data_IF_670040383158
#
_entry.id   IF_670040383158
#
_cell.length_a   1.000
_cell.length_b   1.000
_cell.length_c   1.000
_cell.angle_alpha   90.00
_cell.angle_beta   90.00
_cell.angle_gamma   90.00
#
_symmetry.space_group_name_H-M   'P 1'
#
loop_
_entity.id
_entity.type
_entity.pdbx_description
1 polymer ?
#
# COMPACT_ATOMS: atom_id res chain seq x y z
N UNK A 1 21.90 -5.55 22.84
CA UNK A 1 20.35 -6.55 23.25
C UNK A 1 19.53 -5.45 22.19
N UNK A 2 19.12 -6.44 21.20
CA UNK A 2 18.11 -5.77 20.10
C UNK A 2 16.90 -6.78 19.79
N UNK A 3 17.21 -8.17 20.51
CA UNK A 3 15.68 -8.97 21.05
C UNK A 3 14.29 -8.60 20.84
N UNK A 4 14.26 -7.61 21.11
CA UNK A 4 12.78 -6.99 21.57
C UNK A 4 12.14 -6.29 20.91
N UNK A 5 13.28 -5.78 20.26
CA UNK A 5 12.38 -4.70 19.41
C UNK A 5 11.87 -4.74 17.80
N UNK A 6 12.47 -5.87 17.71
CA UNK A 6 11.71 -6.86 16.48
C UNK A 6 11.17 -7.61 16.68
N UNK A 7 10.77 -8.39 17.95
CA UNK A 7 9.37 -8.86 17.72
C UNK A 7 7.98 -7.87 18.52
N UNK A 8 8.64 -7.03 19.01
CA UNK A 8 7.85 -5.85 19.19
C UNK A 8 7.42 -5.05 17.86
N UNK A 9 7.67 -5.25 16.36
CA UNK A 9 7.68 -4.85 15.33
C UNK A 9 6.56 -5.93 14.61
N UNK A 10 7.11 -6.95 15.08
CA UNK A 10 6.25 -8.20 14.34
C UNK A 10 5.27 -7.85 14.94
N UNK A 11 4.93 -8.36 15.85
CA UNK A 11 3.41 -7.95 17.08
C UNK A 11 2.57 -7.43 16.48
N UNK A 12 3.42 -5.94 16.32
CA UNK A 12 2.24 -4.88 16.01
C UNK A 12 1.67 -4.42 14.30
N UNK A 13 3.02 -5.52 13.42
CA UNK A 13 2.93 -5.37 12.06
C UNK A 13 1.62 -6.48 11.90
N UNK A 14 1.76 -7.56 12.88
CA UNK A 14 -0.01 -8.96 13.14
C UNK A 14 -0.98 -8.18 13.12
N UNK A 15 -1.02 -7.46 13.97
CA UNK A 15 -2.84 -6.75 14.84
C UNK A 15 -2.38 -5.72 13.71
N UNK A 16 -1.59 -4.84 13.09
CA UNK A 16 -1.87 -4.05 12.13
C UNK A 16 -2.53 -4.35 10.55
N UNK A 17 -2.34 -5.76 10.33
CA UNK A 17 -2.52 -6.23 9.42
C UNK A 17 -3.82 -7.04 9.56
N UNK A 18 -4.33 -7.58 11.06
CA UNK A 18 -5.37 -7.88 11.36
C UNK A 18 -6.19 -7.26 10.81
N UNK A 19 -6.35 -5.89 11.94
CA UNK A 19 -7.24 -4.79 11.38
C UNK A 19 -7.25 -4.88 10.01
N UNK A 20 -6.44 -4.44 8.97
CA UNK A 20 -6.86 -4.25 7.85
C UNK A 20 -7.49 -5.14 7.21
N UNK A 21 -7.13 -6.62 7.07
CA UNK A 21 -8.07 -7.70 6.99
C UNK A 21 -9.50 -7.63 7.37
N UNK A 22 -9.75 -7.36 8.52
CA UNK A 22 -10.79 -7.06 9.39
C UNK A 22 -11.58 -6.29 8.35
N UNK A 23 -11.46 -5.16 8.08
CA UNK A 23 -12.22 -4.14 7.71
C UNK A 23 -12.13 -4.38 5.85
N UNK A 24 -10.95 -4.73 5.20
CA UNK A 24 -11.42 -5.32 4.36
C UNK A 24 -12.36 -6.66 3.79
N UNK A 25 -13.04 -7.44 4.76
CA UNK A 25 -13.59 -7.91 4.16
C UNK A 25 -15.08 -7.57 5.09
N UNK A 26 -15.12 -6.74 5.51
CA UNK A 26 -16.53 -5.92 6.16
C UNK A 26 -16.57 -5.35 4.97
N UNK A 27 -15.51 -4.45 4.17
CA UNK A 27 -15.87 -3.66 2.97
C UNK A 27 -16.77 -4.63 2.26
N UNK A 28 -15.79 -5.78 1.59
CA UNK A 28 -16.31 -7.29 0.66
C UNK A 28 -17.98 -7.33 1.12
N UNK A 29 -17.84 -7.53 1.91
CA UNK A 29 -19.64 -8.17 2.84
C UNK A 29 -20.44 -7.05 2.66
N UNK A 30 -20.07 -5.68 2.99
CA UNK A 30 -21.59 -5.08 2.60
C UNK A 30 -21.60 -4.70 0.54
N UNK A 31 -20.70 -5.25 0.34
CA UNK A 31 -20.43 -4.29 -0.96
C UNK A 31 -21.25 -5.39 -1.79
N UNK A 32 -20.93 -7.31 -1.20
CA UNK A 32 -21.64 -8.08 -1.85
C UNK A 32 -23.43 -7.76 -1.45
N UNK A 33 -23.74 -7.17 -0.57
CA UNK A 33 -24.72 -7.17 0.01
C UNK A 33 -25.61 -5.88 -0.89
N UNK A 34 -24.92 -5.24 -0.95
CA UNK A 34 -25.67 -3.57 -1.82
C UNK A 34 -25.59 -3.80 -3.70
N UNK A 35 -24.77 -5.04 -3.87
CA UNK A 35 -24.85 -4.91 -5.79
C UNK A 35 -25.50 -6.17 -5.64
N UNK A 36 -25.78 -7.15 -5.05
CA UNK A 36 -26.98 -8.46 -5.58
C UNK A 36 -25.67 -9.43 -6.31
N UNK A 37 -26.30 -10.44 -6.21
CA UNK A 37 -25.45 -11.62 -6.88
C UNK A 37 -24.98 -11.50 -8.65
N UNK A 38 -25.99 -10.13 -9.01
CA UNK A 38 -25.21 -10.14 -10.22
C UNK A 38 -24.19 -9.51 -10.85
N UNK A 39 -23.49 -8.41 -10.04
CA UNK A 39 -22.80 -7.56 -10.24
C UNK A 39 -21.61 -7.51 -9.74
N UNK A 40 -21.81 -9.02 -8.86
CA UNK A 40 -20.59 -9.89 -7.98
C UNK A 40 -19.77 -10.42 -9.75
N UNK A 41 -20.60 -10.91 -10.28
CA UNK A 41 -19.83 -11.72 -11.16
C UNK A 41 -18.85 -11.11 -12.13
N UNK A 42 -19.58 -9.49 -12.34
CA UNK A 42 -19.10 -8.28 -13.23
C UNK A 42 -17.53 -8.30 -12.39
N UNK A 43 -18.07 -7.95 -11.11
CA UNK A 43 -16.46 -7.14 -10.44
C UNK A 43 -15.27 -8.27 -10.56
N UNK A 44 -16.07 -9.58 -10.21
CA UNK A 44 -14.66 -10.72 -10.35
C UNK A 44 -14.45 -10.47 -11.94
N UNK A 45 -14.95 -10.29 -12.97
CA UNK A 45 -14.42 -10.10 -14.10
C UNK A 45 -13.35 -9.10 -14.43
N UNK A 46 -13.40 -7.90 -13.40
CA UNK A 46 -12.67 -6.77 -14.17
C UNK A 46 -11.62 -6.67 -12.92
N UNK A 47 -11.91 -7.20 -11.65
CA UNK A 47 -10.98 -7.42 -10.31
C UNK A 47 -9.32 -7.83 -10.95
N UNK A 48 -9.12 -8.81 -11.29
CA UNK A 48 -7.85 -9.37 -12.22
C UNK A 48 -6.70 -7.92 -12.72
N UNK A 49 -8.05 -7.72 -13.84
CA UNK A 49 -7.36 -6.71 -14.29
C UNK A 49 -6.78 -5.18 -13.77
N UNK A 50 -7.82 -4.85 -12.64
CA UNK A 50 -7.59 -3.68 -11.87
C UNK A 50 -6.34 -4.09 -11.17
N UNK A 51 -6.47 -5.00 -10.18
CA UNK A 51 -5.39 -5.86 -9.36
C UNK A 51 -3.79 -5.77 -10.41
N UNK A 52 -4.03 -6.10 -11.89
CA UNK A 52 -2.26 -6.34 -11.94
C UNK A 52 -1.60 -5.22 -12.33
N UNK A 53 -2.86 -3.81 -12.63
CA UNK A 53 -2.78 -2.41 -13.15
C UNK A 53 -2.04 -1.95 -11.93
N UNK A 54 -3.28 -2.38 -10.83
CA UNK A 54 -2.42 -1.49 -9.19
C UNK A 54 -1.14 -2.26 -8.92
N UNK A 55 -0.80 -3.59 -8.83
CA UNK A 55 0.50 -3.83 -8.55
C UNK A 55 1.19 -3.55 -9.41
N UNK A 56 1.21 -3.69 -10.53
CA UNK A 56 2.60 -2.89 -11.75
C UNK A 56 2.82 -1.48 -10.89
N UNK A 57 1.94 -0.73 -10.48
CA UNK A 57 2.46 0.34 -10.16
C UNK A 57 2.67 0.83 -8.96
N UNK A 58 1.89 -0.31 -7.78
CA UNK A 58 2.39 -0.37 -6.19
C UNK A 58 3.73 -1.04 -6.00
N UNK A 59 4.08 -1.33 -7.02
CA UNK A 59 5.08 -2.68 -7.04
C UNK A 59 6.19 -2.00 -6.35
N UNK A 60 6.98 -0.88 -7.76
CA UNK A 60 8.31 -0.45 -7.76
C UNK A 60 8.34 0.92 -6.65
N UNK A 61 7.43 1.82 -6.26
CA UNK A 61 7.70 2.78 -5.50
C UNK A 61 8.16 2.26 -3.99
N UNK A 62 7.43 1.69 -3.32
CA UNK A 62 7.29 1.19 -1.94
C UNK A 62 8.88 1.07 -1.50
N UNK A 63 9.28 0.03 -2.69
CA UNK A 63 10.49 -0.68 -2.19
C UNK A 63 11.50 0.15 -2.43
N UNK A 64 11.27 1.05 -3.89
CA UNK A 64 12.38 2.08 -3.77
C UNK A 64 12.64 3.09 -2.87
N UNK A 65 11.85 3.72 -2.17
CA UNK A 65 11.29 4.94 -0.96
C UNK A 65 12.39 3.90 0.38
N UNK A 66 11.59 2.61 0.39
CA UNK A 66 12.46 1.62 1.93
C UNK A 66 13.85 1.71 1.61
N UNK A 67 14.71 1.76 0.47
CA UNK A 67 15.76 1.07 0.27
C UNK A 67 16.54 2.89 0.38
N UNK A 68 16.03 3.58 -0.49
CA UNK A 68 16.31 4.95 0.12
C UNK A 68 16.32 5.36 1.69
N UNK A 69 15.06 5.40 2.22
CA UNK A 69 15.19 5.52 3.98
C UNK A 69 16.25 4.91 3.97
N UNK A 70 16.12 3.66 4.32
CA UNK A 70 17.47 3.08 5.02
C UNK A 70 18.75 3.64 4.39
N UNK A 71 19.03 3.95 3.27
CA UNK A 71 20.29 4.35 3.31
C UNK A 71 20.72 5.59 3.74
N UNK A 72 19.87 6.92 4.02
CA UNK A 72 19.65 8.29 4.85
C UNK A 72 19.67 8.07 6.09
N UNK A 73 18.84 6.95 6.75
CA UNK A 73 19.20 6.67 8.22
C UNK A 73 20.66 6.17 8.95
N UNK A 74 21.29 5.55 7.41
CA UNK A 74 22.23 4.84 8.27
C UNK A 74 23.92 6.60 8.34
N UNK A 75 23.07 7.40 7.71
CA UNK A 75 24.37 8.66 7.32
C UNK A 75 23.65 9.41 8.39
N UNK A 76 22.67 9.12 9.50
CA UNK A 76 22.44 10.16 10.62
C UNK A 76 21.96 11.14 10.37
N UNK A 77 21.48 11.70 8.96
CA UNK A 77 20.87 12.96 8.77
C UNK A 77 19.55 13.01 8.71
N UNK A 78 18.88 12.93 10.14
CA UNK A 78 17.70 13.30 9.80
C UNK A 78 16.91 14.66 8.71
N UNK A 79 17.24 15.14 8.38
CA UNK A 79 16.71 16.33 7.80
C UNK A 79 16.38 15.59 6.27
N UNK A 80 17.67 14.43 5.71
CA UNK A 80 17.53 13.86 4.41
C UNK A 80 16.39 12.80 4.75
N UNK A 81 16.00 12.30 5.76
CA UNK A 81 14.65 11.27 5.55
C UNK A 81 13.43 11.89 5.57
N UNK A 82 13.64 13.11 6.23
CA UNK A 82 12.04 14.11 5.50
C UNK A 82 11.66 14.52 4.46
N UNK A 83 13.04 14.54 3.65
CA UNK A 83 13.27 15.16 1.81
C UNK A 83 13.04 14.22 1.21
N UNK A 84 13.52 12.61 1.72
CA UNK A 84 13.16 11.57 1.04
C UNK A 84 11.82 11.30 1.25
N UNK A 85 11.07 10.93 2.57
CA UNK A 85 9.78 10.91 2.78
C UNK A 85 8.75 11.70 1.87
N UNK A 86 9.18 13.03 1.59
CA UNK A 86 8.02 14.26 1.11
C UNK A 86 8.86 13.75 -0.76
N UNK A 87 9.43 13.77 -1.26
CA UNK A 87 9.72 13.32 -2.70
C UNK A 87 9.10 12.12 -2.87
N UNK A 88 9.15 11.32 -2.25
CA UNK A 88 8.50 10.08 -2.28
C UNK A 88 6.86 10.22 -2.17
N UNK A 89 6.22 10.71 -1.46
CA UNK A 89 4.96 10.96 -1.55
C UNK A 89 4.69 11.92 -2.58
N UNK A 90 5.22 13.15 -3.28
CA UNK A 90 4.85 13.75 -4.23
C UNK A 90 5.22 12.51 -5.96
N UNK A 91 5.96 11.52 -5.56
CA UNK A 91 6.30 10.48 -6.81
C UNK A 91 5.05 9.57 -6.83
N UNK A 92 5.04 8.82 -5.67
CA UNK A 92 3.74 8.44 -5.42
C UNK A 92 2.30 9.22 -5.90
N UNK A 93 2.23 10.63 -5.15
CA UNK A 93 0.95 11.47 -6.31
C UNK A 93 1.05 11.40 -7.57
N UNK A 94 2.23 11.50 -7.90
CA UNK A 94 2.07 11.67 -9.77
C UNK A 94 1.94 10.76 -10.45
N UNK A 95 2.54 9.36 -10.09
CA UNK A 95 2.50 8.56 -10.42
C UNK A 95 1.01 8.07 -10.59
N UNK A 96 0.18 8.04 -9.03
CA UNK A 96 -1.10 8.13 -8.34
C UNK A 96 -2.16 8.64 -9.73
N UNK A 97 -1.43 9.66 -9.97
CA UNK A 97 -2.68 11.24 -10.52
C UNK A 97 -3.06 10.59 -12.26
N UNK A 98 -1.27 10.24 -12.56
CA UNK A 98 -1.47 9.98 -14.32
C UNK A 98 -1.77 8.56 -14.45
N UNK A 99 -2.23 7.54 -13.58
CA UNK A 99 -2.72 6.40 -13.71
C UNK A 99 -4.16 6.86 -13.69
N UNK A 100 -4.21 6.99 -12.69
CA UNK A 100 -6.04 7.62 -12.51
C UNK A 100 -6.50 8.62 -14.04
N UNK A 101 -5.62 9.75 -14.48
CA UNK A 101 -5.94 10.34 -15.89
C UNK A 101 -5.85 9.64 -17.27
N UNK A 102 -5.10 8.30 -17.07
CA UNK A 102 -4.89 7.42 -18.18
C UNK A 102 -6.01 5.70 -18.11
N UNK A 103 -7.11 6.06 -16.84
CA UNK A 103 -7.54 4.69 -16.36
C UNK A 103 -9.48 5.52 -16.58
N UNK A 104 -9.28 6.72 -16.75
CA UNK A 104 -10.83 7.63 -17.11
C UNK A 104 -10.68 8.13 -18.93
#
# INVERSE_FOLDING_TARGET
MIKNSFLYGTFLLIIVNFIVRLFGFSYKVILSRMIGSEGIGLFHLVYPILMTLITFTSAGIPIAVSKLVAHDLSLKNVRGCKKILVVSVISGLIISVILAILLL
#
